data_IF_021225265809
#
_entry.id   IF_021225265809
#
_cell.length_a   1.000
_cell.length_b   1.000
_cell.length_c   1.000
_cell.angle_alpha   90.00
_cell.angle_beta   90.00
_cell.angle_gamma   90.00
#
_symmetry.space_group_name_H-M   'P 1'
#
loop_
_entity.id
_entity.type
_entity.pdbx_description
1 polymer ?
#
# COMPACT_ATOMS: atom_id res chain seq x y z
N UNK A 1 -22.43 -63.08 10.35
CA UNK A 1 -22.81 -61.99 11.54
C UNK A 1 -20.91 -61.99 12.17
N UNK A 2 -21.14 -60.78 11.89
CA UNK A 2 -19.60 -59.99 12.93
C UNK A 2 -19.75 -58.84 12.33
N UNK A 3 -20.05 -57.99 12.34
CA UNK A 3 -19.72 -56.45 12.93
C UNK A 3 -18.66 -56.21 12.79
N UNK A 4 -20.01 -54.59 12.38
CA UNK A 4 -19.25 -53.26 11.58
C UNK A 4 -18.29 -52.46 12.54
N UNK A 5 -17.16 -52.23 11.96
CA UNK A 5 -15.95 -51.64 12.54
C UNK A 5 -16.23 -50.29 12.02
N UNK A 6 -17.57 -49.23 12.92
CA UNK A 6 -17.38 -47.60 12.79
C UNK A 6 -16.16 -46.95 12.87
N UNK A 7 -15.34 -46.49 12.43
CA UNK A 7 -13.85 -45.91 12.49
C UNK A 7 -14.46 -44.64 12.89
N UNK A 8 -14.68 -44.26 13.96
CA UNK A 8 -15.00 -42.70 14.43
C UNK A 8 -14.03 -42.00 14.78
N UNK A 9 -13.38 -41.49 13.14
CA UNK A 9 -13.04 -40.46 13.43
C UNK A 9 -13.71 -39.22 14.02
N UNK A 10 -12.44 -38.34 14.78
CA UNK A 10 -12.60 -37.15 15.43
C UNK A 10 -13.48 -36.47 14.53
N UNK A 11 -14.61 -35.41 14.62
CA UNK A 11 -14.51 -34.19 14.29
C UNK A 11 -13.86 -33.01 14.05
N UNK A 12 -12.44 -33.17 12.73
CA UNK A 12 -11.55 -32.16 12.66
C UNK A 12 -12.78 -30.91 12.45
N UNK A 13 -12.68 -29.73 13.55
CA UNK A 13 -12.96 -28.72 13.74
C UNK A 13 -12.40 -27.92 12.14
N UNK A 14 -12.64 -28.06 11.32
CA UNK A 14 -12.68 -27.42 10.00
C UNK A 14 -12.63 -25.76 10.34
N UNK A 15 -11.95 -25.02 10.63
CA UNK A 15 -12.33 -23.34 10.79
C UNK A 15 -11.92 -22.75 9.68
N UNK A 16 -13.19 -22.56 9.23
CA UNK A 16 -13.30 -21.76 7.66
C UNK A 16 -12.24 -20.81 7.43
N UNK A 17 -11.27 -21.53 6.68
CA UNK A 17 -10.27 -20.46 6.24
C UNK A 17 -10.91 -19.37 4.71
N UNK A 18 -10.76 -18.19 5.33
CA UNK A 18 -11.32 -17.16 4.41
C UNK A 18 -9.95 -16.39 3.48
N UNK A 19 -10.01 -16.27 2.47
CA UNK A 19 -8.77 -15.52 1.61
C UNK A 19 -8.86 -13.94 1.79
N UNK A 20 -10.08 -13.47 2.16
CA UNK A 20 -10.33 -11.89 2.81
C UNK A 20 -9.75 -11.41 3.20
N UNK A 21 -8.73 -11.85 4.54
CA UNK A 21 -7.81 -11.28 5.31
C UNK A 21 -6.48 -10.68 4.33
N UNK A 22 -6.64 -11.77 3.59
CA UNK A 22 -4.91 -11.81 2.66
C UNK A 22 -5.01 -11.20 1.81
N UNK A 23 -6.07 -10.88 1.12
CA UNK A 23 -6.63 -9.67 0.40
C UNK A 23 -6.41 -8.51 0.78
N UNK A 24 -7.05 -8.50 1.93
CA UNK A 24 -7.08 -7.12 2.50
C UNK A 24 -5.75 -6.45 2.38
N UNK A 25 -4.99 -7.18 3.71
CA UNK A 25 -3.91 -6.81 3.97
C UNK A 25 -2.51 -6.60 2.23
N UNK A 26 -2.70 -7.53 1.44
CA UNK A 26 -2.13 -7.07 0.17
C UNK A 26 -2.52 -6.18 -0.77
N UNK A 27 -3.65 -5.74 -0.71
CA UNK A 27 -4.40 -4.34 -1.04
C UNK A 27 -3.98 -3.13 -0.77
N UNK A 28 -4.09 -3.08 0.63
CA UNK A 28 -4.10 -2.15 1.16
C UNK A 28 -2.81 -1.65 1.17
N UNK A 29 -1.72 -2.83 1.00
CA UNK A 29 -0.34 -2.65 0.81
C UNK A 29 0.08 -1.63 -0.53
N UNK A 30 -0.67 -2.26 -1.66
CA UNK A 30 -1.20 -1.57 -2.35
C UNK A 30 -0.77 0.16 -2.67
N UNK A 31 -2.08 0.10 -1.93
CA UNK A 31 -3.01 1.59 -1.74
C UNK A 31 -1.94 2.60 -1.22
N UNK A 32 -0.96 2.03 0.06
CA UNK A 32 0.10 2.82 0.34
C UNK A 32 1.08 3.19 -0.16
N UNK A 33 1.55 1.74 -1.35
CA UNK A 33 2.65 2.31 -2.15
C UNK A 33 1.94 2.94 -3.38
N UNK A 34 0.90 3.42 -3.75
CA UNK A 34 0.39 4.15 -4.61
C UNK A 34 0.68 5.25 -4.08
N UNK A 35 -0.07 5.96 -2.69
CA UNK A 35 0.57 7.23 -1.83
C UNK A 35 1.50 7.50 -1.98
N UNK A 36 2.55 6.43 -1.49
CA UNK A 36 4.26 7.30 -1.80
C UNK A 36 4.21 7.48 -3.22
N UNK A 37 3.89 6.84 -4.09
CA UNK A 37 4.67 6.95 -5.57
C UNK A 37 3.80 8.12 -5.79
N UNK A 38 2.56 8.47 -5.96
CA UNK A 38 1.79 9.68 -5.98
C UNK A 38 2.55 11.31 -5.12
N UNK A 39 2.47 11.00 -3.89
CA UNK A 39 3.09 11.82 -3.22
C UNK A 39 4.63 12.54 -3.40
N UNK A 40 5.19 11.15 -4.11
CA UNK A 40 6.96 11.48 -4.35
C UNK A 40 6.53 12.61 -5.63
N UNK A 41 5.61 12.28 -6.58
CA UNK A 41 5.73 12.96 -7.58
C UNK A 41 5.37 14.59 -7.39
N UNK A 42 4.62 14.74 -6.67
CA UNK A 42 3.13 15.48 -5.85
C UNK A 42 4.71 17.03 -5.38
N UNK A 43 5.18 16.23 -4.67
CA UNK A 43 6.10 17.08 -4.00
C UNK A 43 7.19 17.83 -4.77
N UNK A 44 7.48 17.15 -5.85
CA UNK A 44 8.13 17.94 -6.64
C UNK A 44 8.14 18.77 -8.18
N UNK A 45 6.60 18.68 -7.73
CA UNK A 45 6.02 20.13 -8.56
C UNK A 45 6.52 21.31 -7.84
N UNK A 46 6.35 21.75 -6.75
CA UNK A 46 6.36 23.17 -6.15
C UNK A 46 7.01 22.52 -5.18
N UNK A 47 7.98 23.67 -4.57
CA UNK A 47 8.32 24.08 -3.10
C UNK A 47 7.04 23.62 -2.03
N UNK A 48 6.19 24.43 -2.65
CA UNK A 48 4.29 24.69 -1.52
C UNK A 48 4.14 23.30 -1.21
N UNK A 49 4.27 22.35 -2.24
CA UNK A 49 3.71 21.24 -1.75
C UNK A 49 4.49 20.17 -1.49
N UNK A 50 5.67 19.84 -1.25
CA UNK A 50 6.93 19.36 -0.55
C UNK A 50 6.55 19.65 0.94
N UNK A 51 6.38 21.23 1.17
CA UNK A 51 6.36 21.49 2.61
C UNK A 51 4.82 21.11 3.00
N UNK A 52 3.71 20.89 2.64
CA UNK A 52 2.91 20.51 2.78
C UNK A 52 2.65 18.85 2.96
N UNK A 53 3.19 18.37 2.19
CA UNK A 53 3.31 16.55 2.30
C UNK A 53 4.57 16.96 3.58
N UNK A 54 5.22 17.22 3.39
CA UNK A 54 6.58 17.15 4.49
C UNK A 54 5.88 17.31 6.15
N UNK A 55 4.71 18.39 5.70
CA UNK A 55 4.28 18.38 7.39
C UNK A 55 3.52 17.69 8.16
N UNK A 56 3.15 16.33 6.91
CA UNK A 56 2.57 15.16 8.28
C UNK A 56 3.54 14.60 8.68
N UNK A 57 4.73 14.29 8.08
CA UNK A 57 5.91 13.74 8.99
C UNK A 57 6.96 14.57 10.08
N UNK A 58 6.31 16.11 10.53
CA UNK A 58 7.30 17.03 10.85
C UNK A 58 7.23 16.42 12.24
N UNK A 59 6.46 15.42 12.90
CA UNK A 59 6.42 14.93 14.42
C UNK A 59 7.07 13.72 14.30
N UNK A 60 8.35 12.79 13.08
CA UNK A 60 9.08 12.01 13.18
C UNK A 60 10.72 12.92 13.86
N UNK A 61 11.15 11.80 14.28
CA UNK A 61 12.62 12.21 15.03
C UNK A 61 13.64 12.63 13.71
N UNK A 62 14.30 13.40 13.42
CA UNK A 62 15.14 13.51 12.34
C UNK A 62 14.16 14.07 10.80
N UNK A 63 13.21 14.32 10.66
CA UNK A 63 12.17 15.14 10.02
C UNK A 63 12.57 16.07 9.68
N UNK A 64 13.67 17.08 10.00
CA UNK A 64 14.31 18.21 9.87
C UNK A 64 15.70 18.60 9.68
N UNK A 65 16.05 17.06 10.09
CA UNK A 65 17.73 16.98 10.56
C UNK A 65 18.37 17.34 9.15
N UNK A 66 19.44 18.32 9.23
CA UNK A 66 20.89 18.53 8.63
C UNK A 66 22.10 18.14 8.95
N UNK A 67 21.77 17.14 10.00
CA UNK A 67 23.07 16.69 10.86
C UNK A 67 23.28 15.47 10.84
N UNK A 68 24.74 15.25 11.54
CA UNK A 68 25.55 13.90 10.86
C UNK A 68 25.16 12.54 10.66
N UNK A 69 23.46 12.23 11.72
CA UNK A 69 23.24 10.93 12.07
C UNK A 69 21.98 10.74 11.16
N UNK A 70 21.57 11.08 10.04
CA UNK A 70 20.59 11.16 8.96
C UNK A 70 19.29 11.54 9.00
N UNK A 71 19.32 12.82 8.20
CA UNK A 71 18.33 13.30 7.63
C UNK A 71 17.65 12.43 7.31
N UNK A 72 16.28 11.65 8.27
CA UNK A 72 15.00 11.77 7.03
C UNK A 72 14.35 12.46 6.35
N UNK A 73 14.48 13.51 6.43
CA UNK A 73 14.78 14.76 5.91
C UNK A 73 13.19 14.81 5.06
N UNK A 74 13.03 14.93 3.32
CA UNK A 74 11.95 15.30 2.70
C UNK A 74 10.98 14.21 2.58
N UNK A 75 11.66 12.85 2.79
CA UNK A 75 10.86 11.73 2.93
C UNK A 75 9.60 11.30 3.98
N UNK A 76 10.08 11.89 5.13
CA UNK A 76 9.60 11.90 6.23
C UNK A 76 7.44 12.07 6.41
N UNK A 77 7.21 12.91 5.52
CA UNK A 77 6.03 13.24 5.04
C UNK A 77 5.40 12.09 4.28
N UNK A 78 6.24 11.85 3.31
CA UNK A 78 5.66 10.52 2.02
C UNK A 78 4.96 9.47 2.63
N UNK A 79 6.01 8.86 3.68
CA UNK A 79 6.32 7.85 4.23
C UNK A 79 5.12 7.62 5.39
N UNK A 80 4.86 8.87 6.06
CA UNK A 80 3.87 8.86 6.94
C UNK A 80 2.36 8.66 6.08
N UNK A 81 2.48 9.50 5.24
CA UNK A 81 0.94 9.43 4.36
C UNK A 81 0.87 7.93 3.92
N UNK A 82 1.31 7.58 3.47
CA UNK A 82 1.55 6.13 3.01
C UNK A 82 1.29 4.96 4.12
N UNK A 83 2.46 5.02 5.03
CA UNK A 83 1.71 4.01 6.08
C UNK A 83 0.44 4.65 6.58
N UNK A 84 -0.26 5.76 6.82
CA UNK A 84 -1.02 6.30 7.30
C UNK A 84 -2.62 5.54 6.28
N UNK A 85 -2.23 6.16 5.64
CA UNK A 85 -3.36 4.97 4.01
C UNK A 85 -3.61 3.68 4.13
N UNK A 86 -1.78 2.72 4.32
CA UNK A 86 -2.05 1.17 4.59
C UNK A 86 -3.02 0.67 5.46
N UNK A 87 -2.47 1.50 6.89
CA UNK A 87 -3.48 1.21 7.87
C UNK A 87 -4.85 1.60 8.13
N UNK A 88 -5.03 2.32 7.57
CA UNK A 88 -6.32 2.93 7.37
C UNK A 88 -7.26 2.23 6.29
N UNK A 89 -6.87 1.89 5.60
CA UNK A 89 -7.64 1.13 4.34
C UNK A 89 -7.12 -0.31 4.75
N UNK A 90 -5.95 -1.31 5.35
CA UNK A 90 -6.20 -2.16 6.27
C UNK A 90 -7.64 -2.77 7.01
N UNK A 91 -7.42 -1.39 7.84
CA UNK A 91 -8.18 -1.61 8.87
C UNK A 91 -10.17 -1.96 8.33
N UNK A 92 -10.26 -1.02 7.44
CA UNK A 92 -11.37 -0.81 6.71
C UNK A 92 -12.03 -2.44 5.94
N UNK A 93 -10.99 -2.88 4.97
CA UNK A 93 -11.01 -3.89 4.48
C UNK A 93 -10.61 -4.87 5.22
N UNK A 94 -9.73 -5.31 5.99
CA UNK A 94 -10.07 -6.33 7.24
C UNK A 94 -11.46 -6.19 7.86
N UNK A 95 -11.99 -5.58 8.52
CA UNK A 95 -13.15 -5.86 9.15
C UNK A 95 -14.69 -6.09 8.27
N UNK A 96 -14.34 -5.81 6.74
CA UNK A 96 -15.37 -5.95 6.13
C UNK A 96 -15.31 -7.13 5.36
N UNK A 97 -14.03 -7.83 4.96
CA UNK A 97 -13.45 -8.99 4.16
C UNK A 97 -13.07 -10.00 5.23
N UNK A 98 -12.92 -10.34 6.32
CA UNK A 98 -12.58 -11.20 7.27
C UNK A 98 -13.54 -12.38 7.22
N UNK A 99 -14.50 -12.40 6.44
CA UNK A 99 -15.45 -13.63 6.43
C UNK A 99 -16.04 -14.00 4.89
N UNK A 100 -15.12 -13.21 3.96
CA UNK A 100 -15.48 -13.17 2.38
C UNK A 100 -13.94 -14.31 2.07
N UNK A 101 -14.62 -15.23 0.99
CA UNK A 101 -13.85 -15.92 -0.07
C UNK A 101 -14.25 -15.31 -1.20
N UNK A 102 -12.47 -14.86 -1.48
CA UNK A 102 -12.46 -14.46 -3.16
C UNK A 102 -11.58 -15.47 -4.08
N UNK A 103 -11.94 -15.47 -5.21
CA UNK A 103 -10.86 -15.86 -6.02
C UNK A 103 -9.34 -15.10 -6.05
N UNK A 104 -8.42 -16.35 -5.29
CA UNK A 104 -6.89 -15.69 -5.34
C UNK A 104 -6.08 -15.67 -6.28
N UNK A 105 -6.75 -16.91 -7.20
CA UNK A 105 -6.16 -16.68 -8.64
C UNK A 105 -6.09 -15.42 -9.49
N UNK A 106 -7.64 -14.43 -9.70
CA UNK A 106 -7.64 -13.62 -10.21
C UNK A 106 -7.21 -12.44 -9.81
N UNK A 107 -6.95 -12.44 -8.34
CA UNK A 107 -6.49 -10.97 -7.11
C UNK A 107 -4.48 -11.35 -7.32
N UNK A 108 -4.21 -12.24 -7.36
CA UNK A 108 -2.82 -12.41 -7.42
C UNK A 108 -2.21 -11.51 -8.78
N UNK A 109 -3.01 -12.11 -10.08
CA UNK A 109 -2.91 -11.65 -11.69
C UNK A 109 -2.61 -10.45 -10.94
N UNK A 110 -3.81 -9.60 -10.70
CA UNK A 110 -4.23 -8.01 -10.66
C UNK A 110 -2.95 -7.56 -9.63
N UNK A 111 -2.78 -7.98 -8.80
CA UNK A 111 -1.73 -7.42 -7.62
C UNK A 111 -0.64 -7.50 -8.01
N UNK A 112 -0.17 -8.70 -9.19
CA UNK A 112 1.49 -8.22 -9.59
C UNK A 112 1.55 -7.28 -10.60
N UNK A 113 0.72 -7.48 -11.50
CA UNK A 113 -0.02 -6.42 -12.51
C UNK A 113 0.27 -4.75 -11.50
N UNK A 114 -0.87 -4.08 -10.76
CA UNK A 114 -0.70 -3.43 -9.86
C UNK A 114 0.68 -3.06 -9.57
N UNK A 115 1.24 -4.32 -8.81
CA UNK A 115 2.38 -3.77 -8.17
C UNK A 115 3.77 -3.34 -9.02
N UNK A 116 3.91 -4.08 -9.77
CA UNK A 116 4.59 -3.82 -11.51
C UNK A 116 4.32 -2.65 -12.22
N UNK A 117 3.24 -1.71 -12.09
CA UNK A 117 2.65 -0.96 -12.43
C UNK A 117 3.17 0.18 -11.77
N UNK A 118 3.00 0.28 -10.30
CA UNK A 118 3.49 0.91 -9.26
C UNK A 118 5.25 1.16 -9.66
N UNK A 119 5.49 0.26 -9.29
CA UNK A 119 7.09 0.43 -9.44
C UNK A 119 7.92 0.69 -10.92
N UNK A 120 7.26 0.75 -12.11
CA UNK A 120 7.18 1.91 -13.01
C UNK A 120 6.59 3.31 -12.93
N UNK A 121 5.77 3.51 -12.14
CA UNK A 121 5.74 4.79 -11.45
C UNK A 121 6.64 5.03 -10.88
N UNK A 122 7.97 4.62 -10.07
CA UNK A 122 8.87 5.09 -9.58
C UNK A 122 10.29 5.45 -10.56
N UNK A 123 9.94 4.86 -11.30
CA UNK A 123 11.24 4.76 -12.80
C UNK A 123 11.11 6.26 -13.22
N UNK A 124 12.41 6.97 -12.77
CA UNK A 124 12.33 8.67 -13.36
C UNK A 124 12.17 8.53 -15.04
N UNK A 125 13.11 7.72 -15.48
CA UNK A 125 13.40 7.87 -16.98
C UNK A 125 11.61 7.51 -17.79
N UNK A 126 11.04 6.87 -17.29
CA UNK A 126 9.68 6.33 -17.85
C UNK A 126 8.35 7.79 -17.68
N UNK A 127 8.60 7.79 -16.31
CA UNK A 127 7.34 8.53 -15.36
C UNK A 127 7.45 10.15 -15.59
N UNK A 128 8.69 10.48 -15.63
CA UNK A 128 8.72 11.51 -15.91
C UNK A 128 8.65 12.66 -16.47
N UNK A 129 8.38 12.24 -18.13
CA UNK A 129 7.90 12.60 -19.42
C UNK A 129 6.08 12.55 -18.56
N UNK A 130 5.48 12.18 -18.20
CA UNK A 130 4.08 11.67 -17.98
C UNK A 130 3.45 12.65 -17.11
N UNK A 131 4.42 12.79 -16.13
CA UNK A 131 4.44 14.12 -14.85
C UNK A 131 4.27 15.07 -14.78
N UNK A 132 5.14 15.93 -15.89
CA UNK A 132 5.44 16.90 -16.75
C UNK A 132 4.64 17.40 -17.69
N UNK A 133 3.94 16.58 -18.26
CA UNK A 133 2.94 16.30 -19.42
C UNK A 133 1.54 16.87 -18.71
N UNK A 134 1.11 16.16 -17.76
CA UNK A 134 0.51 16.56 -16.59
C UNK A 134 0.20 17.68 -15.80
N UNK A 135 1.42 18.01 -15.19
CA UNK A 135 1.68 18.94 -14.89
C UNK A 135 1.58 20.34 -15.46
N UNK A 136 2.29 20.22 -16.71
CA UNK A 136 1.62 21.11 -18.02
C UNK A 136 0.00 21.65 -18.33
N UNK A 137 -0.60 20.50 -17.89
CA UNK A 137 -2.31 20.42 -18.23
C UNK A 137 -2.67 21.43 -17.18
N UNK A 138 -2.04 21.24 -15.73
CA UNK A 138 -2.71 22.23 -15.02
C UNK A 138 -1.95 23.60 -14.63
N UNK A 139 -0.86 24.12 -15.42
CA UNK A 139 -0.52 24.69 -15.47
C UNK A 139 0.74 25.03 -14.49
N UNK A 140 1.48 23.95 -14.03
CA UNK A 140 2.18 24.01 -13.05
C UNK A 140 4.05 23.45 -14.02
N UNK A 141 4.08 23.73 -14.99
CA UNK A 141 5.41 23.33 -15.99
C UNK A 141 6.07 25.05 -16.54
#
# INVERSE_FOLDING_TARGET
>A
MNTDKQSSTPLETDTPTYSGPVIAATLSALLGMLTLVVTHHISRLTKGLDKLIHSYGYWMPGSTGTGPDGSIGNYSGKETLAVFVWLATWLIFHYLWRKQDFSLRAFVAFFLGALAFLMLGLFHPLIDPVVLFIAGLFGYA
#
